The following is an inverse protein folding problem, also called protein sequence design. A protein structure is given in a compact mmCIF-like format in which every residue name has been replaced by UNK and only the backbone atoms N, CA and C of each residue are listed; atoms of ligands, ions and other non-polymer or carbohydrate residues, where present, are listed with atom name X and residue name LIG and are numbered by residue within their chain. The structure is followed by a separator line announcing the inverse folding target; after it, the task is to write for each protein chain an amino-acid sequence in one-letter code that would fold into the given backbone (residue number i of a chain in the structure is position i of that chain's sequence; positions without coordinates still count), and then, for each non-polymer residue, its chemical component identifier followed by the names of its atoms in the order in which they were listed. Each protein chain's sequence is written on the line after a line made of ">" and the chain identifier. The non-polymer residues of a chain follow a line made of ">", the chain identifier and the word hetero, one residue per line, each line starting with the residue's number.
data_IF_736438769854
#
_entry.id   IF_736438769854
#
_cell.length_a   1.000
_cell.length_b   1.000
_cell.length_c   1.000
_cell.angle_alpha   90.00
_cell.angle_beta   90.00
_cell.angle_gamma   90.00
#
_symmetry.space_group_name_H-M   'P 1'
#
loop_
_entity.id
_entity.type
_entity.pdbx_description
1 polymer ?
#
# COMPACT_ATOMS: atom_id res chain seq x y z
N UNK A 1 67.92 14.63 -16.67
CA UNK A 1 66.62 15.16 -16.31
C UNK A 1 65.33 13.96 -16.83
N UNK A 2 65.38 12.71 -15.99
CA UNK A 2 64.88 11.89 -15.75
C UNK A 2 62.70 12.26 -15.86
N UNK A 3 62.53 12.57 -16.82
CA UNK A 3 60.59 12.13 -15.82
C UNK A 3 60.29 10.55 -16.31
N UNK A 4 60.19 10.07 -14.98
CA UNK A 4 60.10 8.80 -14.58
C UNK A 4 58.49 9.21 -14.32
N UNK A 5 57.55 8.41 -15.03
CA UNK A 5 56.12 8.32 -14.87
C UNK A 5 55.25 8.18 -13.78
N UNK A 6 54.12 8.95 -13.69
CA UNK A 6 53.37 8.68 -12.40
C UNK A 6 52.88 7.34 -12.18
N UNK A 7 53.54 6.74 -11.68
CA UNK A 7 53.41 5.57 -10.87
C UNK A 7 51.77 4.79 -10.60
N UNK A 8 50.63 5.37 -11.31
CA UNK A 8 49.36 4.78 -10.89
C UNK A 8 49.71 3.09 -10.93
N UNK A 9 50.06 2.88 -9.87
CA UNK A 9 50.57 1.42 -8.88
C UNK A 9 49.35 1.01 -9.23
N UNK A 10 49.28 -0.51 -9.78
CA UNK A 10 48.47 -1.10 -10.06
C UNK A 10 47.09 -1.39 -8.59
N UNK A 11 47.75 -1.26 -7.67
CA UNK A 11 46.91 -0.99 -6.34
C UNK A 11 46.13 0.19 -6.69
N UNK A 12 46.78 1.48 -6.89
CA UNK A 12 45.72 2.48 -7.15
C UNK A 12 44.58 2.32 -8.15
N UNK A 13 45.29 1.74 -9.25
CA UNK A 13 43.89 1.28 -10.34
C UNK A 13 42.81 0.74 -9.91
N UNK A 14 43.43 -0.60 -8.80
CA UNK A 14 42.07 -1.37 -8.56
C UNK A 14 41.22 -1.22 -7.32
N UNK A 15 42.00 0.17 -6.69
CA UNK A 15 41.31 0.31 -5.41
C UNK A 15 40.52 1.30 -6.27
N UNK A 16 40.50 2.03 -7.34
CA UNK A 16 39.92 3.01 -8.49
C UNK A 16 38.52 1.99 -8.84
N UNK A 17 38.71 1.29 -9.32
CA UNK A 17 37.94 0.42 -9.67
C UNK A 17 37.21 -0.06 -8.33
N UNK A 18 37.65 -0.53 -7.39
CA UNK A 18 36.71 -1.05 -6.69
C UNK A 18 35.67 0.02 -5.92
N UNK A 19 36.00 1.07 -5.89
CA UNK A 19 35.36 2.37 -5.34
C UNK A 19 34.69 2.44 -7.01
N UNK A 20 34.36 2.32 -7.55
CA UNK A 20 33.32 2.83 -8.94
C UNK A 20 32.57 1.69 -8.58
N UNK A 21 32.88 0.40 -8.77
CA UNK A 21 32.15 -0.75 -8.33
C UNK A 21 31.02 -0.75 -7.05
N UNK A 22 31.78 -0.18 -6.06
CA UNK A 22 30.74 0.10 -4.99
C UNK A 22 29.92 1.33 -5.00
N UNK A 23 30.01 2.45 -5.34
CA UNK A 23 29.32 3.19 -6.02
C UNK A 23 28.25 3.19 -6.94
N UNK A 24 28.21 2.24 -8.23
CA UNK A 24 27.71 1.53 -9.02
C UNK A 24 26.93 0.63 -8.06
N UNK A 25 27.04 -0.19 -6.78
CA UNK A 25 26.38 -0.91 -6.10
C UNK A 25 25.28 -0.18 -5.13
N UNK A 26 25.67 1.26 -4.63
CA UNK A 26 25.04 2.12 -4.09
C UNK A 26 23.75 2.76 -4.66
N UNK A 27 24.09 3.18 -6.12
CA UNK A 27 23.27 3.57 -6.76
C UNK A 27 22.33 2.51 -7.36
N UNK A 28 22.46 1.44 -7.25
CA UNK A 28 21.70 -0.15 -7.43
C UNK A 28 20.63 0.10 -6.25
N UNK A 29 21.12 -0.14 -5.41
CA UNK A 29 20.38 -0.49 -4.06
C UNK A 29 19.48 0.92 -3.70
N UNK A 30 20.40 1.94 -3.60
CA UNK A 30 19.55 3.27 -3.87
C UNK A 30 18.06 3.85 -4.51
N UNK A 31 18.26 2.72 -6.32
CA UNK A 31 16.84 2.67 -7.22
C UNK A 31 15.99 1.59 -6.59
N UNK A 32 16.22 0.52 -5.70
CA UNK A 32 15.36 -0.04 -4.83
C UNK A 32 14.71 0.33 -3.88
N UNK A 33 15.54 1.25 -3.67
CA UNK A 33 14.84 2.31 -2.11
C UNK A 33 14.37 3.80 -2.66
N UNK A 34 14.50 4.47 -3.94
CA UNK A 34 13.58 5.02 -4.45
C UNK A 34 12.44 4.83 -5.33
N UNK A 35 12.19 3.51 -5.45
CA UNK A 35 10.79 3.09 -5.35
C UNK A 35 9.74 3.26 -4.20
N UNK A 36 10.45 4.21 -3.38
CA UNK A 36 9.71 4.46 -2.30
C UNK A 36 8.47 5.25 -2.36
N UNK A 37 6.95 4.75 -2.86
CA UNK A 37 5.70 5.05 -3.19
C UNK A 37 5.55 5.13 -4.18
N UNK A 38 5.67 3.88 -5.12
CA UNK A 38 4.75 3.28 -6.18
C UNK A 38 4.05 2.43 -4.86
N UNK A 39 2.73 2.77 -4.95
CA UNK A 39 1.79 2.06 -4.03
C UNK A 39 1.60 0.40 -4.64
N UNK A 40 1.80 -0.26 -4.64
CA UNK A 40 1.25 -1.47 -5.46
C UNK A 40 0.76 -2.42 -4.05
N UNK A 41 0.76 -1.89 -2.30
CA UNK A 41 0.19 -2.59 -1.58
C UNK A 41 -0.27 -1.83 -0.33
N UNK A 42 -0.90 -0.58 -0.75
CA UNK A 42 -1.22 0.61 0.41
C UNK A 42 -2.82 0.38 0.31
N UNK A 43 -3.41 0.02 2.01
CA UNK A 43 -4.32 -0.20 2.01
C UNK A 43 -4.65 1.80 2.20
N UNK A 44 -5.23 2.71 1.45
CA UNK A 44 -5.62 4.00 1.43
C UNK A 44 -7.04 3.92 2.11
N UNK A 45 -7.42 4.89 3.03
CA UNK A 45 -8.34 4.58 3.91
C UNK A 45 -9.71 5.65 3.25
N UNK A 46 -9.31 6.02 2.14
CA UNK A 46 -10.13 7.05 1.13
C UNK A 46 -10.79 6.01 0.21
N UNK A 47 -9.81 5.23 -0.32
CA UNK A 47 -10.49 3.74 -1.17
C UNK A 47 -10.84 3.00 -0.32
N UNK A 48 -10.88 2.67 1.00
CA UNK A 48 -11.39 1.61 1.75
C UNK A 48 -13.08 2.43 2.20
N UNK A 49 -13.31 3.55 2.19
CA UNK A 49 -14.07 4.11 2.20
C UNK A 49 -14.98 4.30 1.75
N UNK A 50 -14.70 4.51 0.05
CA UNK A 50 -15.28 4.58 -0.70
C UNK A 50 -16.15 3.63 -1.15
N UNK A 51 -15.05 2.20 -1.28
CA UNK A 51 -15.80 0.44 -1.44
C UNK A 51 -16.79 0.43 -0.44
N UNK A 52 -16.73 1.06 0.95
CA UNK A 52 -17.56 0.47 2.10
C UNK A 52 -18.94 1.47 1.64
N UNK A 53 -18.79 2.28 1.56
CA UNK A 53 -20.31 3.49 0.86
C UNK A 53 -20.96 2.78 -0.32
N UNK A 54 -19.92 2.21 -1.23
CA UNK A 54 -20.26 1.52 -2.12
C UNK A 54 -21.27 0.34 -2.37
N UNK A 55 -20.55 -0.40 -1.52
CA UNK A 55 -21.57 -1.73 -0.81
C UNK A 55 -22.38 -1.92 -0.19
N UNK A 56 -22.44 -1.03 0.55
CA UNK A 56 -23.21 -0.28 1.27
C UNK A 56 -24.74 -0.08 0.61
N UNK A 57 -24.01 1.22 -0.19
CA UNK A 57 -25.31 1.22 -1.09
C UNK A 57 -25.89 0.31 -2.38
N UNK A 58 -25.45 -0.51 -2.15
CA UNK A 58 -25.89 -2.00 -3.09
C UNK A 58 -26.52 -3.17 -2.46
N UNK A 59 -26.10 -3.15 -1.54
CA UNK A 59 -27.20 -3.37 -0.30
C UNK A 59 -28.20 -3.40 -0.03
N UNK A 60 -28.80 -2.07 -0.33
CA UNK A 60 -29.86 -1.10 0.00
C UNK A 60 -29.70 -0.88 1.66
N UNK A 61 -28.50 -0.37 2.74
CA UNK A 61 -29.12 -0.94 4.06
C UNK A 61 -28.64 0.73 4.44
N UNK A 62 -29.26 1.01 5.73
CA UNK A 62 -28.90 2.23 6.20
C UNK A 62 -27.69 2.30 7.40
N UNK A 63 -27.19 2.94 7.33
CA UNK A 63 -25.66 3.48 8.58
C UNK A 63 -26.37 2.86 9.78
N UNK A 64 -27.29 2.99 10.37
CA UNK A 64 -28.30 2.57 11.69
C UNK A 64 -28.48 1.17 11.46
N UNK A 65 -28.76 0.47 10.89
CA UNK A 65 -28.95 -0.78 10.37
C UNK A 65 -27.31 -1.30 10.39
N UNK A 66 -26.63 -1.33 10.09
CA UNK A 66 -25.15 -1.79 9.80
C UNK A 66 -24.44 -1.43 11.26
N UNK A 67 -24.68 -0.48 11.79
CA UNK A 67 -23.70 -0.05 12.93
C UNK A 67 -24.91 -0.85 14.02
N UNK A 68 -25.81 -1.52 14.15
CA UNK A 68 -26.73 -2.28 14.81
C UNK A 68 -26.39 -3.81 14.58
N UNK A 69 -26.12 -4.18 13.10
CA UNK A 69 -25.84 -5.38 13.35
C UNK A 69 -24.03 -5.76 13.29
N UNK A 70 -23.45 -4.63 13.39
CA UNK A 70 -21.91 -4.71 14.17
C UNK A 70 -21.77 -4.77 15.29
N UNK A 71 -22.56 -4.21 16.29
CA UNK A 71 -23.21 -3.75 17.58
C UNK A 71 -21.55 -3.02 17.68
N UNK A 72 -21.80 -1.90 16.73
CA UNK A 72 -20.87 -0.24 16.85
C UNK A 72 -21.82 1.22 17.00
N UNK A 73 -20.81 2.12 17.45
CA UNK A 73 -21.39 3.23 17.45
C UNK A 73 -21.86 3.73 15.57
N UNK A 74 -23.00 4.18 15.71
CA UNK A 74 -23.09 4.67 14.35
C UNK A 74 -22.33 5.76 13.82
N UNK A 75 -21.68 6.96 14.64
CA UNK A 75 -20.46 7.41 14.86
C UNK A 75 -18.95 6.72 14.09
N UNK A 76 -18.74 5.18 13.97
CA UNK A 76 -17.76 4.55 14.28
C UNK A 76 -18.19 4.33 12.76
N UNK A 77 -19.09 4.11 12.22
CA UNK A 77 -19.17 3.41 10.97
C UNK A 77 -18.90 4.43 9.77
N UNK A 78 -19.73 5.65 10.24
CA UNK A 78 -19.56 7.01 9.53
C UNK A 78 -18.14 7.78 9.38
N UNK A 79 -17.54 7.55 10.54
CA UNK A 79 -16.07 7.75 10.33
C UNK A 79 -14.76 7.01 9.61
N UNK A 80 -15.50 5.99 9.27
CA UNK A 80 -14.69 4.77 8.15
C UNK A 80 -15.29 5.01 7.18
N UNK A 81 -16.33 5.21 6.71
CA UNK A 81 -17.33 5.58 5.32
C UNK A 81 -16.37 7.09 5.03
N UNK A 82 -16.50 7.91 5.86
CA UNK A 82 -15.78 9.26 5.61
C UNK A 82 -14.15 8.72 5.43
N UNK A 83 -13.88 8.17 5.36
CA UNK A 83 -12.21 8.08 5.47
C UNK A 83 -11.47 8.76 6.25
N UNK A 84 -12.00 8.97 7.92
CA UNK A 84 -11.42 9.35 9.19
C UNK A 84 -10.28 8.57 9.30
N UNK A 85 -10.24 7.60 9.51
CA UNK A 85 -10.34 6.39 10.40
C UNK A 85 -10.29 4.93 9.44
N UNK A 86 -9.37 4.01 9.44
CA UNK A 86 -9.49 2.77 8.96
C UNK A 86 -10.79 1.78 9.91
N UNK A 87 -11.56 1.18 9.46
CA UNK A 87 -12.10 0.28 10.39
C UNK A 87 -11.60 -0.89 10.64
N UNK A 88 -11.14 -1.52 12.13
CA UNK A 88 -10.95 -2.40 12.54
C UNK A 88 -10.95 -4.01 11.63
N UNK A 89 -10.37 -4.67 11.34
CA UNK A 89 -9.80 -5.57 10.37
C UNK A 89 -11.29 -6.73 10.81
N UNK A 90 -11.50 -7.30 12.14
CA UNK A 90 -12.60 -7.74 12.73
C UNK A 90 -14.10 -7.20 11.91
N UNK A 91 -14.35 -6.09 11.90
CA UNK A 91 -15.47 -5.02 11.15
C UNK A 91 -15.22 -5.08 9.25
N UNK A 92 -14.53 -5.35 8.67
CA UNK A 92 -13.90 -5.60 7.37
C UNK A 92 -14.73 -6.94 7.04
N UNK A 93 -14.08 -8.12 7.91
CA UNK A 93 -14.74 -9.10 7.74
C UNK A 93 -16.29 -9.49 7.78
N UNK A 94 -16.62 -8.57 8.97
CA UNK A 94 -18.67 -8.72 9.09
C UNK A 94 -19.29 -7.92 8.13
N UNK A 95 -18.25 -7.02 7.42
CA UNK A 95 -18.96 -6.13 6.34
C UNK A 95 -19.29 -6.82 5.03
N UNK A 96 -17.90 -7.33 4.71
CA UNK A 96 -17.85 -8.53 3.46
C UNK A 96 -18.88 -9.35 3.72
N UNK A 97 -19.19 -9.75 4.81
CA UNK A 97 -20.88 -11.01 4.93
C UNK A 97 -21.73 -10.24 4.85
N UNK A 98 -21.95 -9.01 5.39
CA UNK A 98 -23.49 -8.52 5.57
C UNK A 98 -23.82 -7.94 3.96
N UNK A 99 -23.02 -7.71 3.26
CA UNK A 99 -23.02 -6.85 2.32
C UNK A 99 -22.64 -7.74 0.81
N UNK A 100 -22.20 -9.00 1.23
CA UNK A 100 -22.12 -9.87 0.28
C UNK A 100 -20.86 -9.73 -0.72
N UNK A 101 -20.21 -9.23 -0.40
CA UNK A 101 -18.60 -8.67 -1.38
C UNK A 101 -17.51 -9.41 -0.65
N UNK A 102 -16.31 -9.73 -1.14
CA UNK A 102 -15.17 -10.27 -0.98
C UNK A 102 -14.34 -8.85 -0.20
N UNK A 103 -13.35 -9.22 0.92
CA UNK A 103 -12.52 -8.65 1.68
C UNK A 103 -11.51 -7.81 0.91
N UNK A 104 -11.34 -8.35 -0.48
CA UNK A 104 -10.25 -7.47 -1.33
C UNK A 104 -11.21 -6.44 -1.66
N UNK A 105 -12.13 -6.62 -2.25
CA UNK A 105 -13.54 -5.23 -2.70
C UNK A 105 -12.92 -3.86 -1.48
N UNK A 106 -13.65 -4.68 -0.27
CA UNK A 106 -13.40 -3.47 0.75
C UNK A 106 -12.35 -2.84 0.65
N UNK A 107 -11.45 -3.39 0.74
CA UNK A 107 -10.05 -2.93 0.74
C UNK A 107 -9.27 -1.95 -0.36
N UNK A 108 -10.05 -2.12 -1.42
CA UNK A 108 -9.81 -1.57 -2.89
C UNK A 108 -9.07 -2.20 -4.07
N UNK A 109 -8.34 -3.40 -3.55
CA UNK A 109 -7.78 -4.18 -4.05
C UNK A 109 -8.65 -4.51 -5.64
N UNK A 110 -9.87 -5.05 -5.51
CA UNK A 110 -10.60 -5.23 -6.89
C UNK A 110 -11.36 -3.99 -7.18
N UNK A 111 -10.75 -3.90 -8.09
CA UNK A 111 -11.53 -2.54 -8.89
C UNK A 111 -12.82 -2.24 -9.31
N UNK A 112 -13.60 -3.61 -9.22
CA UNK A 112 -14.79 -4.24 -9.51
C UNK A 112 -15.44 -5.58 -10.27
N UNK A 113 -14.67 -6.40 -9.89
CA UNK A 113 -14.76 -8.04 -10.01
C UNK A 113 -16.03 -8.72 -8.80
N UNK A 114 -17.20 -8.51 -9.32
CA UNK A 114 -17.86 -9.20 -8.23
C UNK A 114 -17.80 -10.40 -8.66
N UNK A 115 -16.98 -11.66 -8.17
CA UNK A 115 -16.78 -13.09 -8.03
C UNK A 115 -18.44 -13.72 -8.00
N UNK A 116 -19.28 -14.02 -8.86
CA UNK A 116 -20.52 -14.62 -9.18
C UNK A 116 -20.23 -16.06 -8.67
N UNK A 117 -20.79 -16.52 -7.25
CA UNK A 117 -20.73 -18.04 -7.01
C UNK A 117 -21.95 -18.20 -5.95
#
# INVERSE_FOLDING_TARGET
>A
MANGSPDSSPLAEEIARLTAQAAALTALVKRVDTAKQDNVWFLDKKVIATCLRRARADAAVGQKVVAGFLQCAESALAAWEGGRNPPPLKYILRLAVLYGVPVSYLCGHDNGVKEQT
#
